data_IF_828139576742
#
_entry.id   IF_828139576742
#
_cell.length_a   1.000
_cell.length_b   1.000
_cell.length_c   1.000
_cell.angle_alpha   90.00
_cell.angle_beta   90.00
_cell.angle_gamma   90.00
#
_symmetry.space_group_name_H-M   'P 1'
#
loop_
_entity.id
_entity.type
_entity.pdbx_description
1 polymer ?
#
# COMPACT_ATOMS: atom_id res chain seq x y z
N UNK A 1 38.23 -24.33 50.22
CA UNK A 1 38.22 -23.13 49.62
C UNK A 1 37.44 -23.55 47.84
N UNK A 2 36.42 -23.31 47.83
CA UNK A 2 35.38 -23.48 46.88
C UNK A 2 35.26 -21.76 45.89
N UNK A 3 35.57 -21.97 44.81
CA UNK A 3 34.80 -20.39 44.31
C UNK A 3 33.67 -20.72 43.49
N UNK A 4 33.08 -19.62 44.87
CA UNK A 4 31.20 -19.16 44.00
C UNK A 4 31.47 -18.32 42.40
N UNK A 5 31.38 -18.96 41.76
CA UNK A 5 31.33 -18.16 40.25
C UNK A 5 29.80 -17.13 40.61
N UNK A 6 30.10 -16.25 40.40
CA UNK A 6 29.38 -14.83 40.35
C UNK A 6 28.37 -15.07 38.67
N UNK A 7 27.03 -15.57 38.80
CA UNK A 7 26.08 -15.76 37.27
C UNK A 7 25.80 -14.29 37.93
N UNK A 8 26.78 -13.64 36.91
CA UNK A 8 25.86 -11.79 36.73
C UNK A 8 24.57 -11.81 36.05
N UNK A 9 23.70 -10.90 36.20
CA UNK A 9 22.21 -11.33 35.04
C UNK A 9 22.39 -11.16 33.74
N UNK A 10 22.24 -11.93 32.77
CA UNK A 10 22.45 -11.55 31.49
C UNK A 10 21.35 -10.07 31.30
N UNK A 11 21.88 -9.03 30.38
CA UNK A 11 21.88 -7.42 29.96
C UNK A 11 20.13 -7.83 29.51
N UNK A 12 19.57 -6.91 29.33
CA UNK A 12 18.35 -7.42 29.04
C UNK A 12 18.43 -6.86 27.46
N UNK A 13 19.64 -6.64 26.93
CA UNK A 13 20.29 -6.09 25.62
C UNK A 13 20.98 -7.37 24.93
N UNK A 14 21.26 -8.30 25.99
CA UNK A 14 21.98 -9.93 25.56
C UNK A 14 21.27 -10.82 25.16
N UNK A 15 19.93 -10.31 26.02
CA UNK A 15 18.69 -11.37 25.74
C UNK A 15 18.34 -11.76 24.28
N UNK A 16 18.31 -9.77 24.10
CA UNK A 16 17.48 -9.27 23.03
C UNK A 16 18.40 -9.78 21.63
N UNK A 17 19.66 -9.75 21.86
CA UNK A 17 20.89 -10.12 20.53
C UNK A 17 20.79 -11.62 20.74
N UNK A 18 21.20 -12.39 21.52
CA UNK A 18 20.94 -13.77 21.89
C UNK A 18 19.26 -14.37 20.68
N UNK A 19 18.41 -13.84 21.03
CA UNK A 19 17.00 -13.90 20.88
C UNK A 19 17.21 -13.89 19.24
N UNK A 20 17.59 -12.73 18.31
CA UNK A 20 17.87 -12.51 16.88
C UNK A 20 18.80 -12.94 16.16
N UNK A 21 19.73 -13.51 16.87
CA UNK A 21 20.65 -14.50 15.96
C UNK A 21 20.01 -15.40 15.97
N UNK A 22 19.20 -16.13 16.97
CA UNK A 22 18.83 -17.54 16.88
C UNK A 22 17.08 -17.43 15.34
N UNK A 23 16.54 -16.09 15.12
CA UNK A 23 15.82 -15.75 14.25
C UNK A 23 16.33 -16.38 12.91
N UNK A 24 17.84 -15.19 12.91
CA UNK A 24 18.62 -15.51 11.66
C UNK A 24 18.67 -16.97 10.90
N UNK A 25 19.25 -17.66 12.17
CA UNK A 25 19.47 -18.91 11.23
C UNK A 25 18.41 -19.51 10.88
N UNK A 26 16.75 -19.67 11.77
CA UNK A 26 15.83 -20.51 11.52
C UNK A 26 15.32 -19.58 10.32
N UNK A 27 15.26 -18.33 9.83
CA UNK A 27 15.21 -17.93 8.35
C UNK A 27 16.22 -18.30 7.45
N UNK A 28 17.26 -18.05 7.71
CA UNK A 28 18.10 -18.89 6.40
C UNK A 28 17.65 -20.42 5.88
N UNK A 29 17.01 -21.27 6.60
CA UNK A 29 16.47 -21.73 6.48
C UNK A 29 15.33 -22.72 5.86
N UNK A 30 14.23 -21.30 6.07
CA UNK A 30 12.94 -20.67 4.82
C UNK A 30 13.44 -20.21 3.61
N UNK A 31 14.86 -19.67 3.56
CA UNK A 31 15.03 -18.99 2.23
C UNK A 31 14.35 -19.79 1.11
N UNK A 32 14.79 -21.34 0.69
CA UNK A 32 14.57 -21.82 -0.23
C UNK A 32 13.26 -21.62 -0.56
N UNK A 33 12.65 -22.45 0.39
CA UNK A 33 10.88 -22.20 -0.20
C UNK A 33 10.27 -21.09 -0.06
N UNK A 34 10.86 -19.89 0.30
CA UNK A 34 10.18 -18.59 0.26
C UNK A 34 10.22 -18.02 -0.92
N UNK A 35 11.53 -18.48 -1.66
CA UNK A 35 11.76 -17.73 -3.03
C UNK A 35 11.08 -18.97 -3.66
N UNK A 36 10.95 -20.27 -3.55
CA UNK A 36 10.03 -20.97 -4.48
C UNK A 36 8.72 -20.58 -4.75
N UNK A 37 8.26 -20.09 -3.58
CA UNK A 37 6.71 -19.59 -3.59
C UNK A 37 6.65 -18.20 -4.00
N UNK A 38 7.66 -17.67 -3.54
CA UNK A 38 7.60 -16.27 -4.89
C UNK A 38 7.90 -16.12 -6.08
N UNK A 39 8.65 -17.00 -6.90
CA UNK A 39 8.83 -17.36 -8.32
C UNK A 39 7.40 -17.83 -8.49
N UNK A 40 6.82 -18.91 -7.84
CA UNK A 40 5.32 -19.76 -8.37
C UNK A 40 4.73 -18.43 -8.35
N UNK A 41 4.44 -17.85 -7.28
CA UNK A 41 3.17 -16.43 -7.54
C UNK A 41 3.33 -15.37 -8.68
N UNK A 42 4.96 -15.43 -8.60
CA UNK A 42 5.50 -14.22 -9.61
C UNK A 42 4.77 -15.04 -11.15
N UNK A 43 4.88 -16.23 -11.74
CA UNK A 43 4.36 -16.55 -12.53
C UNK A 43 2.75 -16.89 -12.99
N UNK A 44 2.06 -16.54 -12.17
CA UNK A 44 0.69 -16.41 -11.95
C UNK A 44 -0.22 -15.52 -11.25
N UNK A 45 0.50 -13.91 -11.77
CA UNK A 45 -0.05 -13.23 -11.61
C UNK A 45 -1.41 -12.67 -11.52
N UNK A 46 -2.60 -12.17 -10.56
CA UNK A 46 -3.36 -12.20 -10.58
C UNK A 46 -4.19 -10.64 -10.29
N UNK A 47 -5.39 -9.99 -10.89
CA UNK A 47 -5.28 -8.46 -10.93
C UNK A 47 -6.69 -8.35 -9.39
N UNK A 48 -6.76 -6.87 -8.55
CA UNK A 48 -8.06 -6.77 -8.45
C UNK A 48 -8.20 -7.95 -6.93
N UNK A 49 -9.68 -7.99 -6.35
CA UNK A 49 -9.80 -8.54 -5.60
C UNK A 49 -10.35 -9.91 -5.53
N UNK A 50 -10.25 -10.53 -6.81
CA UNK A 50 -10.63 -11.88 -6.89
C UNK A 50 -9.11 -12.96 -7.43
N UNK A 51 -8.70 -13.46 -6.58
CA UNK A 51 -7.31 -14.24 -6.66
C UNK A 51 -7.29 -15.62 -6.49
N UNK A 52 -7.86 -16.31 -7.24
CA UNK A 52 -8.37 -17.74 -6.67
C UNK A 52 -6.68 -18.97 -6.53
N UNK A 53 -6.28 -18.58 -7.64
CA UNK A 53 -4.51 -18.97 -8.06
C UNK A 53 -3.81 -18.84 -6.72
N UNK A 54 -3.91 -17.73 -6.52
CA UNK A 54 -2.49 -17.21 -5.49
C UNK A 54 -3.55 -17.35 -3.83
N UNK A 55 -4.68 -17.63 -4.05
CA UNK A 55 -5.38 -17.57 -2.56
C UNK A 55 -4.99 -19.30 -2.21
N UNK A 56 -5.22 -20.36 -3.43
CA UNK A 56 -4.60 -21.67 -3.68
C UNK A 56 -3.49 -21.90 -2.75
N UNK A 57 -2.36 -21.10 -3.64
CA UNK A 57 -1.18 -21.20 -3.49
C UNK A 57 -0.79 -20.78 -2.05
N UNK A 58 -1.43 -19.79 -1.45
CA UNK A 58 -1.72 -19.41 -0.08
C UNK A 58 -1.69 -20.37 1.05
N UNK A 59 -2.58 -20.80 0.97
CA UNK A 59 -3.34 -22.00 1.83
C UNK A 59 -2.28 -23.43 1.16
N UNK A 60 -2.11 -23.80 0.02
CA UNK A 60 -1.66 -24.36 0.13
C UNK A 60 -0.06 -24.86 1.33
N UNK A 61 0.14 -23.69 0.98
CA UNK A 61 1.87 -23.07 1.72
C UNK A 61 1.45 -23.07 3.16
N UNK A 62 0.43 -23.17 3.54
CA UNK A 62 -0.27 -22.60 5.61
C UNK A 62 -0.19 -23.54 5.70
N UNK A 63 -0.71 -24.70 5.16
CA UNK A 63 -1.17 -26.23 5.27
C UNK A 63 -0.41 -27.30 6.29
N UNK A 64 -1.10 -27.64 7.57
CA UNK A 64 -0.59 -28.51 8.66
C UNK A 64 0.39 -27.30 9.43
N UNK A 65 -0.19 -25.98 9.51
CA UNK A 65 0.17 -25.05 10.77
C UNK A 65 -0.67 -25.05 11.43
N UNK A 66 -0.45 -24.41 12.68
CA UNK A 66 -1.48 -24.55 13.63
C UNK A 66 -2.36 -23.06 13.90
N UNK A 67 -2.97 -23.03 12.55
CA UNK A 67 -3.50 -21.42 12.66
C UNK A 67 -5.56 -21.72 12.40
N UNK A 68 -5.98 -20.79 12.78
CA UNK A 68 -7.59 -20.63 12.38
C UNK A 68 -7.95 -19.64 11.21
N UNK A 69 -7.82 -20.03 10.33
CA UNK A 69 -8.14 -20.00 9.08
C UNK A 69 -9.63 -19.15 8.20
N UNK A 70 -10.04 -17.81 8.22
CA UNK A 70 -11.18 -17.28 7.74
C UNK A 70 -10.16 -16.70 6.72
N UNK A 71 -11.67 -17.67 5.48
CA UNK A 71 -11.93 -16.69 4.10
C UNK A 71 -12.75 -15.79 4.30
N UNK A 72 -12.45 -14.53 3.26
CA UNK A 72 -13.65 -13.73 2.92
C UNK A 72 -13.96 -14.00 1.74
N UNK A 73 -15.70 -14.07 1.73
CA UNK A 73 -16.63 -13.91 0.90
C UNK A 73 -16.28 -13.19 -0.20
N UNK A 74 -16.31 -11.96 -0.34
CA UNK A 74 -16.43 -10.69 -1.58
C UNK A 74 -15.14 -11.03 -1.89
N UNK A 75 -13.99 -11.12 -1.27
CA UNK A 75 -12.61 -10.99 -1.53
C UNK A 75 -12.02 -12.69 -1.76
N UNK A 76 -10.90 -12.59 -2.78
CA UNK A 76 -9.36 -13.77 -2.12
C UNK A 76 -9.36 -13.28 -0.67
N UNK A 77 -9.46 -12.54 0.02
CA UNK A 77 -8.52 -12.33 1.32
C UNK A 77 -8.39 -13.67 2.11
N UNK A 78 -7.53 -13.41 3.14
CA UNK A 78 -7.36 -14.59 3.73
C UNK A 78 -6.83 -14.12 5.30
N UNK A 79 -7.67 -14.63 6.60
CA UNK A 79 -7.22 -14.01 7.63
C UNK A 79 -6.76 -15.18 8.38
N UNK A 80 -5.32 -15.45 8.39
CA UNK A 80 -5.04 -16.53 9.30
C UNK A 80 -4.43 -16.56 11.24
N UNK A 81 -5.27 -17.07 11.76
CA UNK A 81 -4.83 -16.27 13.20
C UNK A 81 -4.40 -17.28 13.95
N UNK A 82 -2.72 -17.41 14.55
CA UNK A 82 -1.98 -18.20 15.41
C UNK A 82 -2.37 -17.60 16.63
N UNK A 83 -2.35 -18.52 17.41
CA UNK A 83 -2.86 -18.44 19.35
C UNK A 83 -1.71 -18.82 20.02
N UNK A 84 -1.16 -18.02 20.76
CA UNK A 84 -0.09 -18.33 21.21
C UNK A 84 -0.85 -19.45 22.86
N UNK A 85 0.27 -19.59 23.48
CA UNK A 85 0.17 -20.36 24.71
C UNK A 85 -0.38 -19.57 26.25
N UNK A 86 0.20 -18.43 25.89
CA UNK A 86 -0.21 -17.34 27.12
C UNK A 86 -1.16 -16.20 26.68
N UNK A 87 -1.79 -15.77 27.57
CA UNK A 87 -2.63 -14.43 27.00
C UNK A 87 -2.19 -13.48 26.92
N UNK A 88 -2.55 -12.43 26.01
CA UNK A 88 -2.04 -11.14 25.32
C UNK A 88 -2.59 -10.55 24.02
N UNK A 89 -2.09 -9.50 23.81
CA UNK A 89 -2.64 -8.63 23.28
C UNK A 89 -2.77 -9.53 21.26
N UNK A 90 -3.51 -9.06 20.45
CA UNK A 90 -3.19 -9.54 18.91
C UNK A 90 -2.20 -8.38 18.11
N UNK A 91 -1.20 -8.80 17.70
CA UNK A 91 -0.46 -8.49 16.39
C UNK A 91 -1.29 -8.22 15.33
N UNK A 92 -1.18 -7.86 14.84
CA UNK A 92 -1.03 -7.88 12.84
C UNK A 92 0.23 -8.10 11.81
N UNK A 93 -0.38 -8.67 11.54
CA UNK A 93 1.14 -8.81 10.31
C UNK A 93 0.46 -8.84 8.98
N UNK A 94 0.54 -8.06 7.79
CA UNK A 94 0.08 -7.64 6.32
C UNK A 94 1.01 -8.20 5.38
N UNK A 95 0.54 -8.67 4.59
CA UNK A 95 1.18 -9.13 3.05
C UNK A 95 -0.38 -8.65 1.83
N UNK A 96 0.09 -8.10 0.62
CA UNK A 96 -0.81 -8.16 -0.33
C UNK A 96 -0.33 -9.15 -1.07
N UNK A 97 -1.30 -9.40 -2.08
CA UNK A 97 -1.76 -10.50 -3.10
C UNK A 97 -1.84 -10.24 -4.44
N UNK A 98 -2.00 -8.68 -5.05
CA UNK A 98 -2.81 -8.45 -6.23
C UNK A 98 -1.55 -8.39 -6.76
N UNK A 99 -1.73 -8.52 -8.06
CA UNK A 99 -0.74 -7.59 -9.59
C UNK A 99 -1.24 -6.44 -10.02
N UNK A 100 -0.40 -6.20 -10.96
CA UNK A 100 -0.68 -4.81 -11.96
C UNK A 100 -0.64 -5.28 -13.40
N UNK A 101 -1.84 -4.33 -13.99
CA UNK A 101 -2.46 -4.85 -15.26
C UNK A 101 -0.89 -4.19 -16.22
N UNK A 102 -0.16 -4.78 -16.59
CA UNK A 102 1.29 -4.57 -17.40
C UNK A 102 1.92 -5.71 -18.25
N UNK A 103 2.20 -5.42 -18.89
CA UNK A 103 3.22 -6.62 -19.45
C UNK A 103 4.70 -6.50 -18.76
N UNK A 104 4.76 -8.03 -18.08
CA UNK A 104 6.67 -8.06 -18.40
C UNK A 104 7.30 -8.42 -19.53
N UNK A 105 8.90 -7.86 -19.33
CA UNK A 105 9.55 -7.75 -20.15
C UNK A 105 11.14 -7.98 -19.43
N UNK A 106 11.12 -8.73 -18.04
CA UNK A 106 12.01 -9.17 -17.94
C UNK A 106 12.80 -9.87 -18.34
N UNK A 107 12.78 -10.86 -18.85
CA UNK A 107 13.50 -11.93 -19.73
C UNK A 107 13.64 -13.28 -18.46
N UNK A 108 12.91 -13.30 -17.65
CA UNK A 108 13.01 -13.97 -16.23
C UNK A 108 12.94 -15.38 -16.41
N UNK A 109 13.56 -16.74 -16.17
CA UNK A 109 13.22 -18.12 -15.76
C UNK A 109 11.50 -18.22 -15.43
N UNK A 110 11.31 -17.08 -14.43
CA UNK A 110 9.59 -17.61 -13.44
C UNK A 110 8.90 -15.87 -14.33
N UNK A 111 9.10 -15.77 -15.01
CA UNK A 111 8.09 -14.51 -15.96
C UNK A 111 6.93 -14.56 -15.84
N UNK A 112 5.87 -13.36 -15.69
CA UNK A 112 4.66 -14.22 -15.38
C UNK A 112 4.23 -14.89 -16.86
N UNK A 113 3.24 -15.55 -16.36
CA UNK A 113 2.56 -16.61 -17.79
C UNK A 113 1.41 -16.27 -17.92
N UNK A 114 0.90 -15.12 -17.49
CA UNK A 114 -0.52 -13.92 -17.76
C UNK A 114 -0.33 -12.87 -18.58
N UNK A 115 -0.74 -12.84 -19.65
CA UNK A 115 -0.19 -11.66 -20.46
C UNK A 115 -0.99 -10.67 -19.97
N UNK A 116 -0.44 -9.84 -20.25
CA UNK A 116 -0.44 -8.29 -19.81
C UNK A 116 -1.05 -8.37 -18.22
N UNK A 117 -0.11 -8.82 -17.58
CA UNK A 117 -0.51 -9.16 -15.85
C UNK A 117 1.02 -9.09 -15.28
N UNK A 118 1.32 -8.42 -14.06
CA UNK A 118 3.21 -8.69 -14.00
C UNK A 118 2.53 -8.47 -12.75
N UNK A 119 3.17 -8.98 -11.32
CA UNK A 119 3.94 -8.64 -10.02
C UNK A 119 5.07 -7.35 -10.20
N UNK A 120 4.79 -6.14 -10.42
CA UNK A 120 5.56 -5.22 -10.66
C UNK A 120 5.71 -3.92 -9.24
N UNK A 121 4.81 -4.50 -8.43
CA UNK A 121 4.90 -3.63 -7.10
C UNK A 121 5.28 -4.77 -6.04
N UNK A 122 5.68 -5.93 -6.12
CA UNK A 122 6.09 -6.75 -5.65
C UNK A 122 5.86 -7.62 -4.83
N UNK A 123 4.19 -7.67 -4.52
CA UNK A 123 3.34 -8.45 -3.54
C UNK A 123 3.53 -9.58 -3.59
N UNK A 124 4.25 -10.25 -4.55
CA UNK A 124 4.46 -12.31 -4.60
C UNK A 124 5.61 -12.08 -3.47
N UNK A 125 6.38 -11.37 -3.17
CA UNK A 125 7.39 -11.14 -2.20
C UNK A 125 6.92 -10.72 -0.93
N UNK A 126 6.05 -9.85 -0.54
CA UNK A 126 5.12 -9.32 0.62
C UNK A 126 4.20 -10.92 1.65
N UNK A 127 3.55 -11.56 0.12
CA UNK A 127 2.45 -12.43 0.88
C UNK A 127 3.55 -13.64 0.81
N UNK A 128 4.78 -13.44 0.02
CA UNK A 128 5.86 -14.79 0.57
C UNK A 128 6.32 -14.63 1.68
N UNK A 129 6.62 -13.48 2.06
CA UNK A 129 7.46 -13.22 3.71
C UNK A 129 6.60 -13.49 4.78
N UNK A 130 5.30 -13.49 4.09
CA UNK A 130 3.85 -13.25 5.46
C UNK A 130 4.27 -14.97 5.69
N UNK A 131 3.44 -15.44 4.64
CA UNK A 131 3.61 -17.25 4.30
C UNK A 131 5.31 -17.64 5.67
N UNK A 132 6.37 -16.85 5.13
CA UNK A 132 7.63 -17.61 6.60
C UNK A 132 7.25 -17.28 7.51
N UNK A 133 6.89 -16.07 7.72
CA UNK A 133 6.69 -15.51 9.38
C UNK A 133 5.44 -16.13 10.04
N UNK A 134 4.19 -16.60 8.97
CA UNK A 134 3.10 -17.68 9.75
C UNK A 134 4.12 -18.93 10.11
N UNK A 135 4.98 -19.76 9.33
CA UNK A 135 5.82 -20.90 9.48
C UNK A 135 6.73 -20.62 10.45
N UNK A 136 7.60 -19.71 11.13
CA UNK A 136 8.57 -18.98 11.91
C UNK A 136 7.69 -18.95 13.36
N UNK A 137 6.67 -18.60 13.06
CA UNK A 137 6.35 -17.78 14.64
C UNK A 137 5.27 -19.11 14.75
N UNK A 138 4.49 -19.86 14.22
CA UNK A 138 4.46 -21.21 14.21
C UNK A 138 4.86 -22.05 15.40
N UNK A 139 6.50 -22.55 14.92
CA UNK A 139 7.55 -23.09 15.31
C UNK A 139 7.25 -22.44 16.79
N UNK A 140 6.89 -21.38 16.85
CA UNK A 140 7.78 -20.56 18.33
C UNK A 140 6.58 -20.40 19.31
N UNK A 141 5.58 -21.20 18.72
CA UNK A 141 3.73 -20.95 19.16
C UNK A 141 3.87 -20.84 20.64
N UNK A 142 4.59 -21.49 21.69
CA UNK A 142 4.99 -21.16 23.00
C UNK A 142 5.39 -20.43 23.51
N UNK A 143 6.48 -19.62 22.81
CA UNK A 143 7.05 -18.42 23.28
C UNK A 143 6.03 -17.22 23.04
N UNK A 144 4.93 -17.19 22.25
CA UNK A 144 4.16 -16.14 21.59
C UNK A 144 3.14 -15.62 22.72
N UNK A 145 2.77 -14.44 23.77
CA UNK A 145 1.99 -13.79 24.27
C UNK A 145 1.13 -13.23 23.58
N UNK A 146 -0.40 -13.90 23.52
CA UNK A 146 -1.69 -13.46 22.82
C UNK A 146 -1.60 -14.36 21.15
N UNK A 147 -1.77 -13.28 20.23
CA UNK A 147 -2.12 -13.51 18.90
C UNK A 147 -1.34 -12.68 17.97
N UNK A 148 -1.33 -13.92 17.24
CA UNK A 148 -0.93 -12.81 15.63
C UNK A 148 -1.44 -13.25 14.49
N UNK A 149 -2.38 -11.79 13.83
CA UNK A 149 -3.32 -12.58 12.81
C UNK A 149 -2.25 -12.12 11.36
N UNK A 150 -2.59 -13.12 10.60
CA UNK A 150 -1.76 -12.77 9.54
C UNK A 150 -2.51 -12.70 7.99
N UNK A 151 -2.67 -11.06 7.93
CA UNK A 151 -3.92 -10.57 6.62
C UNK A 151 -3.16 -10.85 5.25
N UNK A 152 -3.49 -11.50 4.49
CA UNK A 152 -3.64 -11.77 3.26
C UNK A 152 -4.16 -10.77 2.10
N UNK A 153 -4.20 -9.70 1.89
CA UNK A 153 -4.89 -9.36 1.18
C UNK A 153 -5.33 -8.89 0.04
N UNK A 154 -5.94 -8.85 -0.75
CA UNK A 154 -6.17 -8.84 -2.22
C UNK A 154 -6.52 -7.03 -2.44
N UNK A 155 -6.51 -6.82 -4.01
CA UNK A 155 -6.92 -5.77 -4.33
C UNK A 155 -6.24 -4.19 -3.56
N UNK A 156 -4.65 -4.44 -3.11
CA UNK A 156 -4.34 -3.37 -2.84
C UNK A 156 -4.11 -2.02 -4.24
N UNK A 157 -4.22 -2.22 -5.25
CA UNK A 157 -3.91 -1.48 -6.35
C UNK A 157 -5.12 -0.54 -6.72
N UNK A 158 -5.74 -0.37 -5.85
CA UNK A 158 -6.81 0.46 -6.48
C UNK A 158 -7.92 -0.45 -6.26
N UNK A 159 -8.23 -1.39 -5.69
CA UNK A 159 -9.42 -1.74 -5.33
C UNK A 159 -9.83 -2.22 -4.19
N UNK A 160 -9.37 -1.76 -3.35
CA UNK A 160 -9.40 -1.34 -1.83
C UNK A 160 -9.70 -2.75 -1.11
N UNK A 161 -9.39 -3.61 -1.45
CA UNK A 161 -9.74 -5.16 -0.73
C UNK A 161 -9.42 -5.23 1.09
N UNK A 162 -8.46 -4.45 1.49
CA UNK A 162 -8.65 -4.22 3.01
C UNK A 162 -9.67 -3.63 3.46
N UNK A 163 -10.69 -3.01 2.57
CA UNK A 163 -11.92 -2.34 3.29
C UNK A 163 -12.82 -3.33 2.67
N UNK A 164 -13.07 -4.03 2.34
CA UNK A 164 -13.86 -5.36 2.12
C UNK A 164 -13.33 -6.28 3.37
N UNK A 165 -12.92 -6.75 3.45
CA UNK A 165 -11.85 -7.37 4.39
C UNK A 165 -12.38 -6.41 6.07
N UNK A 166 -12.04 -5.92 6.14
CA UNK A 166 -12.60 -5.19 7.58
C UNK A 166 -14.41 -5.00 7.40
N UNK A 167 -15.00 -4.57 6.55
CA UNK A 167 -16.73 -4.92 6.54
C UNK A 167 -17.07 -6.30 6.72
N UNK A 168 -16.28 -7.23 6.58
CA UNK A 168 -16.43 -9.00 6.53
C UNK A 168 -15.63 -8.97 7.71
N UNK A 169 -15.64 -8.32 8.96
CA UNK A 169 -15.20 -8.21 10.06
C UNK A 169 -13.77 -9.42 10.29
N UNK A 170 -12.52 -8.86 9.97
CA UNK A 170 -11.30 -8.87 9.88
C UNK A 170 -10.82 -8.63 11.26
N UNK A 171 -11.04 -7.57 12.06
CA UNK A 171 -11.10 -6.87 13.11
C UNK A 171 -11.98 -7.75 14.07
N UNK A 172 -12.86 -8.19 13.69
CA UNK A 172 -13.37 -9.24 15.21
C UNK A 172 -12.72 -10.58 15.77
N UNK A 173 -11.86 -10.12 15.78
CA UNK A 173 -10.38 -11.23 16.10
C UNK A 173 -11.05 -12.17 17.81
N UNK A 174 -11.04 -13.40 17.36
CA UNK A 174 -11.36 -14.07 19.02
C UNK A 174 -10.89 -13.77 20.04
N UNK A 175 -10.99 -14.36 21.07
CA UNK A 175 -10.70 -14.10 22.44
C UNK A 175 -9.00 -15.05 22.65
N UNK A 176 -8.72 -14.79 23.89
CA UNK A 176 -7.39 -15.87 24.33
C UNK A 176 -8.00 -16.84 24.52
N UNK A 177 -7.09 -18.02 24.57
CA UNK A 177 -7.63 -19.78 25.25
C UNK A 177 -8.16 -19.60 26.30
N UNK A 178 -8.01 -18.33 27.14
CA UNK A 178 -8.90 -18.24 28.40
C UNK A 178 -10.20 -18.19 28.55
N UNK A 179 -10.58 -17.51 27.70
CA UNK A 179 -11.82 -16.55 27.23
C UNK A 179 -11.52 -14.83 27.19
N UNK A 180 -9.94 -14.38 27.57
CA UNK A 180 -10.01 -12.96 27.83
C UNK A 180 -9.96 -12.34 25.99
N UNK A 181 -9.96 -10.76 26.56
CA UNK A 181 -9.90 -10.11 25.42
C UNK A 181 -8.91 -10.41 24.63
N UNK A 182 -8.60 -9.94 23.60
CA UNK A 182 -7.18 -9.96 23.35
C UNK A 182 -7.15 -8.99 21.79
N UNK A 183 -7.22 -7.83 22.41
CA UNK A 183 -7.62 -6.63 21.15
C UNK A 183 -6.33 -6.43 20.30
N UNK A 184 -6.39 -6.07 19.08
CA UNK A 184 -5.40 -5.44 17.86
C UNK A 184 -4.51 -4.63 18.78
N UNK A 185 -3.36 -4.43 18.78
CA UNK A 185 -2.40 -3.57 19.50
C UNK A 185 -1.67 -2.84 18.47
N UNK A 186 -1.39 -4.01 17.56
CA UNK A 186 -0.23 -3.14 16.50
C UNK A 186 -0.55 -4.13 15.08
N UNK A 187 -0.29 -3.01 14.20
CA UNK A 187 -0.30 -3.64 12.72
C UNK A 187 1.04 -3.37 11.93
N UNK A 188 1.54 -3.71 11.55
CA UNK A 188 2.39 -3.99 10.56
C UNK A 188 2.80 -4.44 8.98
N UNK A 189 3.22 -3.79 8.63
CA UNK A 189 3.47 -4.18 6.97
C UNK A 189 4.84 -3.84 6.47
N UNK A 190 5.55 -4.80 5.66
CA UNK A 190 6.51 -4.39 4.88
C UNK A 190 6.61 -4.64 3.22
N UNK A 191 7.29 -3.54 2.89
CA UNK A 191 7.23 -2.97 1.02
C UNK A 191 8.30 -3.22 0.77
N UNK A 192 8.53 -3.68 -0.27
CA UNK A 192 9.69 -3.93 -0.97
C UNK A 192 9.82 -2.97 -1.77
N UNK A 193 11.47 -2.23 -1.99
CA UNK A 193 11.39 -1.00 -3.15
C UNK A 193 12.83 -1.26 -3.39
N UNK A 194 12.91 -0.90 -4.61
CA UNK A 194 14.04 -1.15 -5.52
C UNK A 194 14.78 0.79 -5.38
N UNK A 195 14.18 1.64 -4.40
CA UNK A 195 15.08 2.58 -4.37
C UNK A 195 15.74 3.05 -3.08
N UNK A 196 15.97 2.00 -2.07
CA UNK A 196 16.71 1.26 -0.93
C UNK A 196 17.84 0.30 -1.44
N UNK A 197 18.72 0.51 -0.64
CA UNK A 197 19.93 -0.68 -0.94
C UNK A 197 19.32 -1.97 -0.17
N UNK A 198 19.83 -3.17 -0.71
CA UNK A 198 19.42 -4.46 -0.07
C UNK A 198 19.68 -4.84 1.22
N UNK A 199 19.15 -4.97 2.08
CA UNK A 199 19.30 -5.36 3.28
C UNK A 199 19.54 -4.54 4.34
N UNK A 200 18.56 -3.67 3.85
CA UNK A 200 18.18 -2.25 4.64
C UNK A 200 16.23 -2.44 4.71
N UNK A 201 16.13 -1.32 5.93
CA UNK A 201 14.55 -1.25 6.15
C UNK A 201 14.76 0.30 6.32
N UNK A 202 13.66 1.02 5.74
CA UNK A 202 13.48 2.35 6.03
C UNK A 202 12.05 2.19 6.90
N UNK A 203 12.16 3.21 7.42
CA UNK A 203 10.38 3.74 8.25
C UNK A 203 10.71 5.29 8.72
N UNK A 204 9.75 5.74 9.33
CA UNK A 204 9.18 6.80 9.85
C UNK A 204 7.64 6.85 10.80
N UNK A 205 7.55 7.43 11.98
CA UNK A 205 6.41 7.97 12.31
C UNK A 205 5.78 9.05 11.49
N UNK A 206 4.45 9.24 11.75
CA UNK A 206 4.08 10.11 10.64
C UNK A 206 3.46 10.15 9.36
N UNK A 207 3.40 10.51 8.36
CA UNK A 207 3.00 10.43 7.29
C UNK A 207 4.21 9.33 6.19
N UNK A 208 3.97 8.68 5.82
CA UNK A 208 5.04 7.97 4.97
C UNK A 208 4.62 7.91 3.49
N UNK A 209 3.31 8.02 3.00
CA UNK A 209 3.11 7.63 1.92
C UNK A 209 1.73 8.47 1.54
N UNK A 210 2.15 9.38 0.54
CA UNK A 210 1.02 10.42 -0.04
C UNK A 210 -0.74 9.84 -0.50
N UNK A 211 -1.74 10.33 -0.07
CA UNK A 211 -3.18 10.11 -0.84
C UNK A 211 -2.89 9.94 -1.93
N UNK A 212 -3.83 9.46 -2.29
CA UNK A 212 -3.62 8.84 -4.02
C UNK A 212 -5.60 9.04 -4.87
N UNK A 213 -5.15 10.10 -5.29
CA UNK A 213 -6.80 10.64 -5.96
C UNK A 213 -6.15 10.14 -7.29
N UNK A 214 -7.84 10.02 -8.44
CA UNK A 214 -7.83 10.34 -9.61
C UNK A 214 -8.96 11.76 -9.54
N UNK A 215 -8.15 12.70 -10.63
CA UNK A 215 -8.92 13.61 -11.54
C UNK A 215 -9.46 12.96 -12.74
N UNK A 216 -10.76 14.04 -12.77
CA UNK A 216 -11.23 14.24 -13.92
C UNK A 216 -11.75 15.47 -14.30
N UNK A 217 -11.97 16.65 -15.13
CA UNK A 217 -12.42 17.36 -15.67
C UNK A 217 -12.41 17.41 -17.25
N UNK A 218 -14.07 17.65 -17.06
CA UNK A 218 -14.74 17.53 -18.41
C UNK A 218 -15.22 19.27 -18.63
N UNK A 219 -14.71 19.71 -19.64
CA UNK A 219 -15.29 21.20 -19.64
C UNK A 219 -16.64 20.90 -20.94
N UNK A 220 -17.67 21.52 -20.91
CA UNK A 220 -18.53 21.65 -22.06
C UNK A 220 -18.98 23.10 -22.29
N UNK A 221 -18.89 23.33 -23.73
CA UNK A 221 -19.07 23.75 -24.67
C UNK A 221 -19.44 24.40 -25.59
N UNK A 222 -19.62 24.79 -26.65
CA UNK A 222 -20.60 24.50 -27.95
C UNK A 222 -19.34 24.78 -29.28
N UNK A 223 -19.54 23.59 -29.94
CA UNK A 223 -18.60 23.23 -31.09
C UNK A 223 -19.09 24.06 -32.40
N UNK A 224 -18.40 23.97 -33.40
CA UNK A 224 -18.91 25.01 -34.89
C UNK A 224 -17.42 24.62 -35.70
N UNK A 225 -17.94 25.59 -37.07
CA UNK A 225 -16.92 25.65 -37.62
C UNK A 225 -15.84 26.34 -37.49
N UNK A 226 -14.48 25.94 -37.77
CA UNK A 226 -12.90 26.52 -37.22
C UNK A 226 -12.72 27.82 -37.38
N UNK A 227 -13.72 28.49 -39.19
CA UNK A 227 -13.30 29.48 -39.23
C UNK A 227 -14.45 30.57 -38.97
N UNK A 228 -15.20 29.80 -38.27
CA UNK A 228 -16.36 30.96 -37.34
C UNK A 228 -16.35 30.68 -36.33
N UNK A 229 -14.98 31.00 -35.34
CA UNK A 229 -14.90 30.72 -33.68
C UNK A 229 -16.00 31.62 -33.09
N UNK A 230 -16.12 32.66 -33.11
CA UNK A 230 -17.34 33.54 -33.02
C UNK A 230 -18.66 33.21 -32.25
N UNK A 231 -18.93 31.88 -32.74
CA UNK A 231 -20.19 31.61 -33.23
C UNK A 231 -20.28 30.24 -32.31
N UNK A 232 -19.38 29.74 -31.60
CA UNK A 232 -18.57 28.59 -30.86
C UNK A 232 -18.51 29.24 -29.20
N UNK A 233 -18.36 28.10 -28.69
CA UNK A 233 -17.64 28.19 -26.89
C UNK A 233 -16.44 26.78 -27.43
N UNK A 234 -15.73 27.30 -27.79
CA UNK A 234 -14.37 26.34 -27.94
C UNK A 234 -13.71 25.91 -26.31
N UNK A 235 -13.57 24.62 -26.13
CA UNK A 235 -13.47 24.28 -24.79
C UNK A 235 -12.18 24.07 -24.69
N UNK A 236 -10.95 23.99 -26.03
CA UNK A 236 -9.67 23.89 -25.63
C UNK A 236 -8.76 24.65 -25.46
N UNK A 237 -8.90 26.40 -25.47
CA UNK A 237 -8.40 27.11 -24.50
C UNK A 237 -8.52 27.25 -23.22
N UNK A 238 -10.09 27.21 -23.29
CA UNK A 238 -10.08 27.22 -21.49
C UNK A 238 -9.47 25.93 -20.79
N UNK A 239 -9.31 24.64 -21.16
CA UNK A 239 -8.92 23.54 -21.24
C UNK A 239 -7.24 23.73 -20.47
N UNK A 240 -6.67 24.66 -21.46
CA UNK A 240 -5.18 25.12 -21.38
C UNK A 240 -4.94 26.01 -19.94
N UNK A 241 -5.94 26.71 -19.98
CA UNK A 241 -5.70 27.69 -18.91
C UNK A 241 -6.12 26.95 -17.65
N UNK A 242 -6.98 26.45 -17.27
CA UNK A 242 -7.45 25.33 -16.48
C UNK A 242 -6.26 24.49 -15.79
N UNK A 243 -5.56 23.88 -16.88
CA UNK A 243 -4.67 23.22 -16.41
C UNK A 243 -3.38 24.27 -16.38
N UNK A 244 -2.72 25.18 -16.66
CA UNK A 244 -1.84 26.37 -15.99
C UNK A 244 -1.85 27.22 -14.70
N UNK A 245 -3.66 27.32 -14.72
CA UNK A 245 -4.05 27.52 -13.59
C UNK A 245 -3.54 26.52 -11.91
N UNK A 246 -4.55 25.35 -11.90
CA UNK A 246 -3.97 24.27 -11.60
C UNK A 246 -2.80 24.50 -10.94
N UNK A 247 -1.70 24.35 -11.89
CA UNK A 247 -0.14 24.31 -11.54
C UNK A 247 0.24 25.70 -9.99
N UNK A 248 -0.55 26.84 -10.77
CA UNK A 248 -0.22 27.93 -9.79
C UNK A 248 -1.30 27.87 -9.00
N UNK A 249 -2.19 27.51 -8.82
CA UNK A 249 -2.74 27.26 -7.51
C UNK A 249 -2.07 26.75 -6.68
N UNK A 250 -1.73 25.28 -6.94
CA UNK A 250 -0.68 24.42 -6.04
C UNK A 250 0.25 25.14 -5.30
N UNK A 251 1.48 26.12 -6.08
CA UNK A 251 2.72 26.78 -5.80
C UNK A 251 1.88 28.09 -5.04
N UNK A 252 1.25 28.51 -5.16
CA UNK A 252 0.38 29.77 -4.06
C UNK A 252 -0.35 29.81 -2.88
N UNK A 253 -1.02 28.44 -3.03
CA UNK A 253 -2.33 28.12 -1.95
C UNK A 253 -2.01 27.23 -1.27
N UNK A 254 -0.74 26.38 -1.28
CA UNK A 254 -0.44 25.00 -1.06
C UNK A 254 0.69 25.36 0.06
N UNK A 255 0.82 25.20 1.16
CA UNK A 255 1.68 24.93 2.30
C UNK A 255 3.28 24.21 2.19
N UNK A 256 4.14 25.11 2.07
CA UNK A 256 5.26 24.30 1.53
C UNK A 256 5.92 22.90 2.35
N UNK A 257 5.51 22.86 3.57
CA UNK A 257 6.12 21.96 4.83
C UNK A 257 4.81 21.55 4.46
N UNK A 258 3.55 21.17 3.78
CA UNK A 258 2.36 20.10 4.01
C UNK A 258 2.02 20.28 2.43
N UNK A 259 2.94 19.84 1.59
CA UNK A 259 2.90 19.87 0.29
C UNK A 259 1.73 18.92 -0.86
N UNK A 260 1.67 19.00 -1.23
CA UNK A 260 0.57 17.86 -2.58
C UNK A 260 0.84 18.47 -3.93
N UNK A 261 0.66 17.57 -4.83
CA UNK A 261 1.47 17.43 -6.20
C UNK A 261 -0.04 17.21 -6.67
N UNK A 262 -0.67 18.05 -7.93
CA UNK A 262 -1.68 17.76 -8.72
C UNK A 262 -0.56 17.70 -10.25
N UNK A 263 -1.38 16.59 -10.81
CA UNK A 263 -0.53 16.29 -12.49
C UNK A 263 -1.29 15.97 -13.93
N UNK A 264 -1.64 16.99 -14.09
CA UNK A 264 -2.37 16.46 -15.33
C UNK A 264 -1.58 15.18 -16.31
N UNK A 265 -1.88 14.26 -16.81
CA UNK A 265 -1.30 13.57 -17.25
C UNK A 265 -2.18 12.86 -19.17
N UNK A 266 -3.32 13.76 -19.01
CA UNK A 266 -4.17 13.56 -20.21
C UNK A 266 -5.15 14.72 -20.41
N UNK A 267 -5.21 15.27 -21.59
CA UNK A 267 -5.82 16.18 -22.33
C UNK A 267 -6.12 15.70 -23.24
N UNK A 268 -7.56 15.44 -23.66
CA UNK A 268 -7.96 14.82 -24.89
C UNK A 268 -9.26 15.89 -25.59
N UNK A 269 -9.09 16.54 -26.87
CA UNK A 269 -10.02 17.41 -27.69
C UNK A 269 -10.08 17.11 -28.82
N UNK A 270 -11.31 17.36 -29.68
CA UNK A 270 -11.20 17.69 -30.88
C UNK A 270 -11.13 16.27 -31.89
N UNK A 271 -11.15 16.23 -32.54
CA UNK A 271 -11.08 14.71 -33.99
C UNK A 271 -10.86 15.50 -35.54
N UNK A 272 -10.82 16.59 -35.76
CA UNK A 272 -10.28 16.68 -36.87
C UNK A 272 -9.88 18.26 -36.88
N UNK A 273 -9.46 18.86 -37.98
CA UNK A 273 -8.65 20.50 -37.77
C UNK A 273 -9.65 21.16 -38.10
N UNK A 274 -11.15 21.30 -38.84
CA UNK A 274 -11.75 22.46 -39.46
C UNK A 274 -12.64 22.30 -38.58
N UNK A 275 -13.26 21.42 -37.47
CA UNK A 275 -14.04 21.68 -36.15
C UNK A 275 -13.79 22.04 -35.05
N UNK A 276 -14.20 22.91 -34.35
CA UNK A 276 -14.00 22.88 -32.83
C UNK A 276 -14.87 22.32 -32.02
N UNK A 277 -14.50 21.52 -31.09
CA UNK A 277 -15.06 20.24 -30.71
C UNK A 277 -16.23 21.26 -29.51
N UNK A 278 -17.35 19.95 -28.93
CA UNK A 278 -18.30 20.50 -27.85
C UNK A 278 -17.44 20.64 -26.36
N UNK A 279 -16.43 19.55 -26.16
CA UNK A 279 -15.86 19.35 -25.10
C UNK A 279 -14.30 19.22 -25.36
N UNK A 280 -14.13 18.87 -24.33
CA UNK A 280 -12.49 18.80 -23.49
C UNK A 280 -12.44 17.28 -22.49
N UNK A 281 -11.67 16.98 -22.03
CA UNK A 281 -11.41 15.76 -21.19
C UNK A 281 -9.80 16.30 -20.66
N UNK A 282 -9.83 17.00 -19.35
CA UNK A 282 -8.69 16.34 -18.61
C UNK A 282 -8.36 15.62 -17.62
N UNK A 283 -7.24 14.63 -17.24
CA UNK A 283 -7.51 13.60 -16.70
C UNK A 283 -5.95 14.00 -15.59
N UNK A 284 -5.77 13.35 -14.63
CA UNK A 284 -4.66 13.38 -14.02
C UNK A 284 -4.55 12.92 -12.68
N UNK A 285 -3.89 13.25 -11.87
CA UNK A 285 -3.49 12.75 -10.61
C UNK A 285 -3.34 13.75 -9.41
N UNK A 286 -4.15 12.95 -8.00
CA UNK A 286 -3.66 14.27 -6.73
C UNK A 286 -2.88 13.20 -5.43
N UNK A 287 -1.76 13.58 -5.16
CA UNK A 287 -1.38 13.35 -3.95
C UNK A 287 -1.06 14.37 -2.85
N UNK A 288 -1.02 14.29 -1.39
CA UNK A 288 -0.94 15.23 -0.52
C UNK A 288 -0.47 14.18 0.38
N UNK A 289 0.15 15.06 1.51
CA UNK A 289 1.07 13.95 3.11
C UNK A 289 -0.30 14.24 4.40
N UNK A 290 -1.43 15.10 3.71
CA UNK A 290 -2.21 15.50 4.97
C UNK A 290 -3.96 15.24 3.80
N UNK A 291 -4.59 15.22 5.15
CA UNK A 291 -5.85 14.57 4.95
C UNK A 291 -6.62 16.47 4.79
N UNK A 292 -6.28 17.30 5.60
CA UNK A 292 -6.28 19.30 5.79
C UNK A 292 -6.07 19.66 3.89
N UNK A 293 -4.53 19.09 3.99
CA UNK A 293 -4.33 19.58 2.64
C UNK A 293 -5.35 18.57 1.26
N UNK A 294 -5.14 17.59 1.17
CA UNK A 294 -6.27 16.87 0.74
C UNK A 294 -7.36 17.56 0.20
N UNK A 295 -8.45 17.80 1.06
CA UNK A 295 -9.76 17.99 0.80
C UNK A 295 -9.31 19.72 0.65
N UNK A 296 -8.62 20.41 0.91
CA UNK A 296 -7.86 21.78 0.47
C UNK A 296 -7.63 22.19 -0.83
N UNK A 297 -6.94 21.07 -1.53
CA UNK A 297 -6.71 20.99 -3.18
C UNK A 297 -7.90 20.38 -3.76
N UNK A 298 -9.28 19.75 -3.06
CA UNK A 298 -9.71 18.88 -4.03
C UNK A 298 -10.89 20.21 -4.17
N UNK A 299 -11.50 20.82 -2.91
CA UNK A 299 -12.06 22.20 -2.98
C UNK A 299 -11.30 23.33 -4.24
N UNK A 300 -10.19 23.42 -4.08
CA UNK A 300 -9.72 24.22 -5.09
C UNK A 300 -9.57 24.24 -6.29
N UNK A 301 -9.47 22.71 -7.17
CA UNK A 301 -9.25 22.52 -8.16
C UNK A 301 -10.51 22.47 -8.76
N UNK A 302 -11.97 22.44 -8.33
CA UNK A 302 -13.49 22.61 -8.54
C UNK A 302 -13.38 24.46 -8.64
N UNK A 303 -13.01 24.93 -7.65
CA UNK A 303 -12.97 26.39 -7.58
C UNK A 303 -12.19 26.97 -8.71
N UNK A 304 -11.44 26.65 -9.18
CA UNK A 304 -10.30 27.22 -10.23
C UNK A 304 -10.95 26.62 -11.69
N UNK A 305 -11.35 24.90 -11.98
CA UNK A 305 -11.88 24.60 -12.93
C UNK A 305 -13.22 25.30 -13.37
N UNK A 306 -14.42 25.37 -12.53
CA UNK A 306 -15.56 26.06 -12.46
C UNK A 306 -15.54 27.24 -12.76
N UNK A 307 -14.80 27.91 -12.11
CA UNK A 307 -14.73 29.80 -12.26
C UNK A 307 -14.06 30.03 -13.24
N UNK A 308 -12.71 29.39 -14.29
CA UNK A 308 -12.78 29.40 -15.53
C UNK A 308 -12.97 29.40 -16.63
N UNK A 309 -14.17 27.76 -16.22
CA UNK A 309 -15.43 27.92 -17.55
C UNK A 309 -16.12 28.46 -17.61
N UNK A 310 -16.91 29.19 -16.11
CA UNK A 310 -18.10 29.90 -16.71
C UNK A 310 -17.33 31.42 -16.54
N UNK A 311 -16.46 31.95 -16.30
CA UNK A 311 -15.74 32.99 -17.01
C UNK A 311 -15.60 33.41 -18.38
N UNK A 312 -16.20 31.97 -19.12
CA UNK A 312 -16.10 31.85 -20.42
C UNK A 312 -17.34 31.13 -21.10
N UNK A 313 -17.97 31.54 -20.10
CA UNK A 313 -19.47 31.17 -20.49
C UNK A 313 -19.93 29.55 -20.29
N UNK A 314 -19.14 28.82 -19.75
CA UNK A 314 -18.94 27.22 -20.66
C UNK A 314 -19.14 26.54 -18.75
N UNK A 315 -19.04 25.08 -18.68
CA UNK A 315 -19.11 24.78 -17.77
C UNK A 315 -18.30 23.59 -17.64
N UNK A 316 -17.67 23.23 -16.21
CA UNK A 316 -16.58 22.54 -15.86
C UNK A 316 -17.23 21.48 -15.14
N UNK A 317 -17.02 20.05 -15.40
CA UNK A 317 -17.50 18.88 -14.57
C UNK A 317 -16.45 18.61 -13.99
N UNK A 318 -16.50 18.24 -13.04
CA UNK A 318 -15.20 18.03 -11.79
C UNK A 318 -15.38 16.98 -10.91
N UNK A 319 -14.78 15.48 -11.38
CA UNK A 319 -15.19 14.52 -10.59
C UNK A 319 -13.92 14.26 -9.85
N UNK A 320 -13.72 13.91 -8.61
CA UNK A 320 -12.51 13.15 -8.33
C UNK A 320 -12.84 12.12 -7.69
N UNK A 321 -12.21 10.87 -7.84
CA UNK A 321 -12.31 9.43 -7.39
C UNK A 321 -11.53 9.54 -6.15
N UNK A 322 -11.82 9.35 -4.92
CA UNK A 322 -11.07 8.91 -3.80
C UNK A 322 -10.43 7.72 -3.53
N UNK A 323 -9.49 7.77 -3.67
CA UNK A 323 -8.18 6.73 -3.58
C UNK A 323 -8.22 6.47 -2.03
N UNK A 324 -6.66 6.24 -1.96
CA UNK A 324 -6.16 5.73 -0.55
C UNK A 324 -5.91 7.30 0.23
N UNK A 325 -6.26 7.34 1.76
CA UNK A 325 -5.64 8.05 2.51
C UNK A 325 -4.05 7.55 2.48
N UNK A 326 -3.52 9.40 3.27
CA UNK A 326 -2.39 9.44 3.29
C UNK A 326 -1.98 7.91 4.47
N UNK A 327 -0.98 7.20 4.12
CA UNK A 327 -0.27 6.02 5.11
C UNK A 327 0.06 7.01 6.36
N UNK A 328 -0.15 7.12 7.47
CA UNK A 328 0.28 7.69 8.50
C UNK A 328 1.08 6.32 9.71
N UNK A 329 1.78 6.12 9.75
CA UNK A 329 2.54 5.87 11.06
C UNK A 329 2.78 6.18 12.04
N UNK A 330 2.23 5.23 13.33
CA UNK A 330 2.23 5.48 14.56
C UNK A 330 4.15 5.49 14.91
N UNK A 331 4.07 6.91 15.87
CA UNK A 331 5.39 6.93 16.09
C UNK A 331 6.33 6.15 17.22
N UNK A 332 5.47 5.53 18.36
CA UNK A 332 6.35 4.53 19.13
C UNK A 332 6.62 3.06 18.16
N UNK A 333 5.47 2.64 17.37
CA UNK A 333 5.36 1.70 16.58
C UNK A 333 6.63 1.65 15.87
N UNK A 334 7.13 2.83 14.82
CA UNK A 334 7.70 2.86 13.52
C UNK A 334 9.17 2.49 14.33
N UNK A 335 9.38 3.46 15.81
CA UNK A 335 11.24 3.62 16.64
C UNK A 335 11.08 2.00 16.92
N UNK A 336 10.34 1.29 17.56
CA UNK A 336 10.48 0.09 17.94
C UNK A 336 10.91 -1.45 16.73
N UNK A 337 9.82 -0.34 15.47
CA UNK A 337 10.17 -1.61 14.06
C UNK A 337 11.75 -1.17 13.29
N UNK A 338 12.11 -0.24 14.04
CA UNK A 338 13.65 0.13 13.63
C UNK A 338 14.69 -0.23 14.76
N UNK A 339 14.31 -0.17 16.05
CA UNK A 339 15.25 -1.08 16.41
C UNK A 339 15.27 -2.37 16.43
N UNK A 340 14.01 -2.96 16.38
CA UNK A 340 13.93 -4.96 16.02
C UNK A 340 15.15 -5.00 15.08
N UNK A 341 14.60 -4.12 13.58
CA UNK A 341 15.71 -3.75 12.40
C UNK A 341 16.86 -3.82 12.66
N UNK A 342 17.54 -3.24 13.32
CA UNK A 342 18.80 -2.84 13.72
C UNK A 342 19.49 -3.89 14.70
N UNK A 343 18.52 -4.83 15.64
CA UNK A 343 18.93 -5.69 15.78
C UNK A 343 19.45 -7.11 15.39
N UNK A 344 18.48 -7.64 14.00
CA UNK A 344 18.81 -8.19 13.32
C UNK A 344 19.83 -7.93 12.28
N UNK A 345 19.77 -7.03 11.59
CA UNK A 345 20.47 -6.80 10.33
C UNK A 345 21.84 -6.10 10.39
N UNK A 346 21.97 -5.71 11.56
CA UNK A 346 22.97 -4.60 12.21
C UNK A 346 23.10 -3.31 11.93
N UNK A 347 24.15 -2.72 12.63
CA UNK A 347 24.48 -1.27 12.58
C UNK A 347 24.02 -0.73 11.21
N UNK A 348 23.73 0.85 11.38
CA UNK A 348 23.27 1.37 9.92
C UNK A 348 22.40 0.81 9.08
N UNK A 349 21.28 -0.22 9.10
CA UNK A 349 20.86 -1.09 8.08
C UNK A 349 19.13 -0.41 8.53
N UNK A 350 18.87 -0.27 9.61
CA UNK A 350 17.32 0.81 9.80
C UNK A 350 18.07 1.90 9.69
N UNK A 351 17.08 2.64 9.09
CA UNK A 351 17.44 3.98 8.00
C UNK A 351 15.67 4.71 8.26
N UNK A 352 15.87 6.16 9.53
CA UNK A 352 15.00 6.70 9.86
C UNK A 352 14.80 7.25 8.18
N UNK A 353 13.18 7.59 7.63
CA UNK A 353 13.34 8.00 6.34
C UNK A 353 13.06 9.77 6.30
N UNK A 354 13.82 10.36 5.15
CA UNK A 354 12.68 11.72 5.97
C UNK A 354 11.46 11.79 5.54
N UNK A 355 10.41 13.20 5.88
CA UNK A 355 9.56 14.01 5.40
C UNK A 355 9.13 13.40 3.95
N UNK A 356 8.12 12.24 3.27
CA UNK A 356 7.71 12.70 2.02
C UNK A 356 7.38 14.42 1.38
#
# INVERSE_FOLDING_TARGET
MAKTGSNKPVSAAQEKHGAAVGLKDQVGGLMKTTVALRRELHKWPEIGNTLPKTREQVLTALDGLPLDIKLHETTSGIAAMLTGDKPGPTVMLRGDMDALPMPEDTGLDFASRTDGCMHACGHDTHTSMLVSAAKLLSDRRSEIPGRVLFMFQPGEEGYHGAKFMLEEGLLDVAKNKDGSESPITAAYALHITASMPAGTIGTRGGPLMASSDVLSIKITGKGGHASEPFRTLGPIPVACEIVQSLQMMITRRIETFDPAVVTITKLVAGTTTNVIPESALIEGTIRAVSEKTRNKVHDSIRRVAEGIAAANEMQATVEIRIGYPVTVNDAPSSDFALEVAESILGEGKAVRMPAP
#
